data_IF_173541768170
#
_entry.id   IF_173541768170
#
_cell.length_a   1.000
_cell.length_b   1.000
_cell.length_c   1.000
_cell.angle_alpha   90.00
_cell.angle_beta   90.00
_cell.angle_gamma   90.00
#
_symmetry.space_group_name_H-M   'P 1'
#
loop_
_entity.id
_entity.type
_entity.pdbx_description
1 polymer ?
#
# COMPACT_ATOMS: atom_id res chain seq x y z
N UNK A 1 -1.25 8.85 -4.05
CA UNK A 1 -2.22 7.87 -4.72
C UNK A 1 -3.50 8.39 -3.85
N UNK A 2 -4.54 8.98 -4.48
CA UNK A 2 -6.06 9.26 -3.93
C UNK A 2 -6.92 8.21 -4.69
N UNK A 3 -7.71 7.36 -3.41
CA UNK A 3 -8.59 6.39 -4.14
C UNK A 3 -9.93 7.15 -3.86
N UNK A 4 -9.95 8.19 -3.01
CA UNK A 4 -11.75 8.54 -2.75
C UNK A 4 -10.97 10.33 -3.00
N UNK A 5 -12.07 10.97 -3.52
CA UNK A 5 -11.64 12.72 -3.72
C UNK A 5 -12.66 12.67 -2.83
N UNK A 6 -12.21 14.57 -2.51
CA UNK A 6 -13.55 15.35 -1.44
C UNK A 6 -14.39 15.40 -2.28
N UNK A 7 -14.29 15.43 -3.74
CA UNK A 7 -15.69 15.78 -4.54
C UNK A 7 -16.76 14.73 -4.52
N UNK A 8 -16.25 13.51 -4.65
CA UNK A 8 -16.93 12.35 -4.82
C UNK A 8 -17.69 12.17 -3.29
N UNK A 9 -16.94 12.01 -2.35
CA UNK A 9 -17.50 11.96 -0.91
C UNK A 9 -18.52 12.92 -0.59
N UNK A 10 -18.33 14.51 -1.51
CA UNK A 10 -18.58 15.45 -0.52
C UNK A 10 -20.42 15.18 -1.78
N UNK A 11 -20.19 14.52 -2.68
CA UNK A 11 -21.66 14.39 -3.80
C UNK A 11 -21.91 12.92 -2.87
N UNK A 12 -21.55 11.83 -2.75
CA UNK A 12 -22.15 10.39 -2.19
C UNK A 12 -23.00 11.10 -0.84
N UNK A 13 -22.45 11.90 0.56
CA UNK A 13 -22.90 12.61 1.30
C UNK A 13 -24.15 13.57 1.19
N UNK A 14 -24.09 14.12 -0.06
CA UNK A 14 -25.57 14.94 -0.46
C UNK A 14 -24.96 16.54 0.50
N UNK A 15 -23.83 16.73 0.99
CA UNK A 15 -23.70 17.84 1.83
C UNK A 15 -23.25 19.32 1.44
N UNK A 16 -23.26 19.35 0.15
CA UNK A 16 -23.38 20.80 -0.42
C UNK A 16 -21.60 21.14 -0.07
N UNK A 17 -21.88 22.26 0.25
CA UNK A 17 -20.62 23.65 0.48
C UNK A 17 -20.59 23.82 1.98
N UNK A 18 -21.89 22.75 3.00
CA UNK A 18 -21.77 22.66 4.55
C UNK A 18 -20.43 22.42 5.65
N UNK A 19 -19.46 21.61 4.26
CA UNK A 19 -18.08 21.40 5.41
C UNK A 19 -16.72 21.35 4.67
N UNK A 20 -15.66 21.85 5.14
CA UNK A 20 -14.83 22.18 4.42
C UNK A 20 -13.97 21.36 3.93
N UNK A 21 -13.68 21.36 2.51
CA UNK A 21 -12.83 20.54 1.66
C UNK A 21 -11.55 20.05 2.47
N UNK A 22 -11.01 20.19 3.35
CA UNK A 22 -10.13 19.68 4.36
C UNK A 22 -10.36 18.58 5.47
N UNK A 23 -11.46 18.79 5.84
CA UNK A 23 -12.41 17.98 6.79
C UNK A 23 -12.67 16.90 5.99
N UNK A 24 -13.54 16.79 4.81
CA UNK A 24 -13.40 15.79 4.15
C UNK A 24 -12.63 15.45 3.28
N UNK A 25 -11.43 15.64 2.67
CA UNK A 25 -10.07 15.35 2.41
C UNK A 25 -9.62 14.38 3.58
N UNK A 26 -9.43 14.88 4.57
CA UNK A 26 -8.74 13.76 6.12
C UNK A 26 -9.69 12.79 6.18
N UNK A 27 -10.94 12.80 5.64
CA UNK A 27 -11.68 11.31 5.45
C UNK A 27 -11.32 10.08 4.52
N UNK A 28 -11.35 11.12 3.49
CA UNK A 28 -10.98 10.17 2.09
C UNK A 28 -9.91 9.51 2.27
N UNK A 29 -8.43 10.58 2.85
CA UNK A 29 -6.70 10.25 3.23
C UNK A 29 -6.94 8.62 4.18
N UNK A 30 -8.34 9.16 5.65
CA UNK A 30 -8.26 7.65 6.24
C UNK A 30 -8.94 6.77 5.83
N UNK A 31 -9.71 6.66 4.74
CA UNK A 31 -10.25 5.18 3.48
C UNK A 31 -9.29 4.83 3.00
N UNK A 32 -8.43 5.75 2.18
CA UNK A 32 -7.20 5.15 1.61
C UNK A 32 -6.27 4.56 1.89
N UNK A 33 -5.66 5.12 3.65
CA UNK A 33 -5.10 3.92 4.60
C UNK A 33 -5.29 2.34 4.96
N UNK A 34 -6.87 2.51 5.07
CA UNK A 34 -7.43 1.43 5.04
C UNK A 34 -7.42 0.67 3.65
N UNK A 35 -7.50 1.21 2.59
CA UNK A 35 -7.53 -0.08 1.56
C UNK A 35 -5.97 -0.02 0.90
N UNK A 36 -5.32 0.54 1.01
CA UNK A 36 -4.45 0.82 0.12
C UNK A 36 -3.41 -0.53 0.61
N UNK A 37 -3.34 -0.85 1.87
CA UNK A 37 -2.19 -2.06 2.39
C UNK A 37 -3.20 -2.97 2.29
N UNK A 38 -4.53 -3.46 1.85
CA UNK A 38 -5.27 -4.51 1.39
C UNK A 38 -4.74 -4.72 -0.39
N UNK A 39 -4.12 -3.83 -0.76
CA UNK A 39 -4.23 -4.21 -2.16
C UNK A 39 -2.26 -5.00 -2.45
N UNK A 40 -2.66 -5.83 -3.60
CA UNK A 40 -1.41 -6.62 -3.99
C UNK A 40 -0.70 -4.91 -4.71
N UNK A 41 0.14 -5.46 -4.15
CA UNK A 41 1.56 -3.95 -4.11
C UNK A 41 2.44 -4.96 -4.89
N UNK A 42 3.08 -4.92 -5.93
CA UNK A 42 4.38 -5.07 -7.01
C UNK A 42 5.71 -4.67 -6.05
N UNK A 43 6.00 -4.60 -4.89
CA UNK A 43 7.49 -4.44 -4.07
C UNK A 43 7.37 -6.10 -3.21
N UNK A 44 8.71 -5.61 -2.79
CA UNK A 44 9.33 -6.80 -1.34
C UNK A 44 10.01 -6.12 -0.77
N UNK A 45 10.20 -6.84 0.93
CA UNK A 45 10.78 -6.33 1.45
C UNK A 45 12.62 -7.44 1.26
N UNK A 46 13.46 -6.74 1.49
CA UNK A 46 14.88 -7.72 1.19
C UNK A 46 15.19 -7.68 3.08
N UNK A 47 15.57 -8.37 3.20
CA UNK A 47 16.49 -8.80 4.61
C UNK A 47 17.78 -8.00 4.55
N UNK A 48 18.56 -8.39 3.53
CA UNK A 48 19.96 -8.66 3.67
C UNK A 48 20.64 -7.83 1.99
N UNK A 49 21.86 -7.40 2.06
CA UNK A 49 22.45 -6.92 0.98
C UNK A 49 23.77 -7.32 0.92
N UNK A 50 24.43 -6.99 0.05
CA UNK A 50 25.56 -7.06 -0.87
C UNK A 50 26.21 -6.72 -1.35
N UNK A 51 27.42 -6.00 -2.23
CA UNK A 51 27.86 -5.99 -3.50
C UNK A 51 29.93 -5.77 -3.64
N UNK A 52 30.19 -5.77 -4.32
CA UNK A 52 31.09 -5.94 -5.30
C UNK A 52 31.38 -4.78 -5.88
N UNK A 53 32.29 -4.24 -6.53
CA UNK A 53 32.89 -3.39 -7.36
C UNK A 53 32.07 -2.70 -8.33
N UNK A 54 30.96 -4.18 -9.18
CA UNK A 54 29.91 -3.81 -10.00
C UNK A 54 28.36 -4.29 -10.12
N UNK A 55 28.68 -5.31 -8.74
CA UNK A 55 27.27 -5.74 -8.68
C UNK A 55 26.80 -5.56 -6.96
N UNK A 56 25.96 -5.32 -7.03
CA UNK A 56 24.92 -5.16 -5.64
C UNK A 56 23.50 -6.74 -5.56
N UNK A 57 23.86 -7.10 -4.48
CA UNK A 57 22.72 -8.48 -4.29
C UNK A 57 22.36 -8.06 -3.37
N UNK A 58 20.51 -8.13 -3.56
CA UNK A 58 19.51 -7.54 -2.14
C UNK A 58 19.05 -9.42 -1.96
N UNK A 59 18.84 -9.35 -0.62
CA UNK A 59 18.75 -10.76 -0.13
C UNK A 59 16.91 -10.89 0.40
N UNK A 60 16.29 -11.89 0.03
CA UNK A 60 14.85 -12.14 0.74
C UNK A 60 14.57 -13.09 1.61
N UNK A 61 13.60 -13.24 2.00
CA UNK A 61 13.56 -14.27 3.14
C UNK A 61 12.07 -15.19 2.67
N UNK A 62 11.61 -14.34 1.22
CA UNK A 62 10.16 -15.12 0.30
C UNK A 62 10.87 -15.81 -0.83
N UNK A 63 10.17 -16.92 -1.29
CA UNK A 63 10.44 -16.96 -3.06
C UNK A 63 9.87 -15.63 -3.86
N UNK A 64 10.91 -15.22 -4.55
CA UNK A 64 11.02 -14.05 -5.53
C UNK A 64 10.89 -14.16 -7.15
N UNK A 65 10.52 -15.36 -7.34
CA UNK A 65 11.04 -15.64 -8.65
C UNK A 65 9.68 -15.72 -9.87
N UNK A 66 8.54 -15.45 -9.14
CA UNK A 66 7.14 -14.79 -9.24
C UNK A 66 7.11 -13.34 -9.27
N UNK A 67 7.95 -13.03 -8.72
CA UNK A 67 7.67 -11.18 -8.37
C UNK A 67 8.82 -10.34 -9.36
N UNK A 68 9.86 -11.19 -9.47
CA UNK A 68 10.90 -10.22 -10.42
C UNK A 68 11.67 -10.84 -11.44
N UNK A 69 12.05 -10.73 -12.79
CA UNK A 69 12.26 -11.57 -13.65
C UNK A 69 13.65 -10.30 -14.36
N UNK A 70 14.56 -10.99 -14.95
CA UNK A 70 15.77 -10.58 -15.97
C UNK A 70 15.36 -9.46 -17.01
N UNK A 71 16.16 -8.36 -16.15
CA UNK A 71 15.76 -6.85 -17.28
C UNK A 71 14.57 -6.06 -16.60
N UNK A 72 13.80 -6.55 -15.87
CA UNK A 72 12.84 -5.52 -15.28
C UNK A 72 13.76 -4.52 -14.33
N UNK A 73 13.15 -3.35 -14.25
CA UNK A 73 13.61 -2.33 -13.49
C UNK A 73 12.61 -2.02 -12.73
N UNK A 74 13.51 -1.47 -11.30
CA UNK A 74 13.00 -1.88 -10.10
C UNK A 74 13.32 -0.99 -9.48
N UNK A 75 13.03 0.24 -8.36
CA UNK A 75 13.18 1.01 -7.51
C UNK A 75 13.61 0.41 -6.04
N UNK A 76 15.15 0.40 -5.92
CA UNK A 76 15.53 0.09 -4.75
C UNK A 76 15.38 1.60 -3.17
N UNK A 77 15.00 1.06 -2.15
CA UNK A 77 15.24 2.04 -1.34
C UNK A 77 15.03 1.39 0.06
N UNK A 78 15.75 2.32 1.27
CA UNK A 78 15.85 1.75 2.41
C UNK A 78 17.19 1.00 2.51
N UNK A 79 18.33 0.66 1.70
CA UNK A 79 19.36 0.11 1.56
C UNK A 79 20.50 0.85 2.06
N UNK A 80 20.45 2.21 1.40
CA UNK A 80 21.89 2.94 1.51
C UNK A 80 22.34 3.30 0.22
N UNK A 81 23.30 3.31 -0.10
CA UNK A 81 24.32 3.75 -1.36
C UNK A 81 25.35 2.08 -1.14
N UNK A 82 25.37 1.82 -2.34
CA UNK A 82 24.77 1.82 -3.91
C UNK A 82 23.67 2.05 -4.05
N UNK A 83 22.84 0.85 -3.19
CA UNK A 83 21.89 -0.08 -4.12
C UNK A 83 20.68 0.31 -4.24
N UNK A 84 20.39 2.28 -3.30
CA UNK A 84 18.69 3.08 -3.55
C UNK A 84 18.68 3.63 -5.26
N UNK A 85 18.03 3.04 -5.36
CA UNK A 85 17.49 3.89 -6.76
C UNK A 85 16.67 3.25 -7.99
N UNK A 86 16.91 3.65 -8.74
CA UNK A 86 16.17 2.62 -9.81
C UNK A 86 17.38 1.75 -10.89
N UNK A 87 16.85 0.33 -10.40
CA UNK A 87 18.22 -0.81 -10.57
C UNK A 87 17.69 -1.13 -12.48
N UNK A 88 18.25 -1.68 -13.29
CA UNK A 88 17.32 -3.20 -14.12
C UNK A 88 18.19 -4.17 -13.70
N UNK A 89 17.26 -5.46 -13.17
CA UNK A 89 18.08 -6.45 -12.49
C UNK A 89 18.87 -7.40 -13.73
N UNK A 90 19.69 -7.41 -13.57
CA UNK A 90 20.63 -8.36 -14.21
C UNK A 90 20.90 -9.98 -14.02
N UNK A 91 20.46 -10.29 -12.89
CA UNK A 91 19.72 -12.21 -12.25
C UNK A 91 18.77 -12.04 -11.39
N UNK A 92 17.89 -13.35 -11.69
CA UNK A 92 16.73 -13.28 -10.40
C UNK A 92 17.35 -15.05 -9.74
N UNK A 93 17.89 -15.01 -8.45
CA UNK A 93 17.78 -16.38 -7.83
C UNK A 93 16.46 -16.31 -7.08
N UNK A 94 16.15 -17.46 -6.35
CA UNK A 94 15.21 -17.86 -5.70
C UNK A 94 14.89 -16.76 -4.53
N UNK A 95 15.96 -16.46 -4.11
CA UNK A 95 15.51 -15.89 -2.68
C UNK A 95 16.97 -14.68 -2.84
N UNK A 96 17.61 -14.05 -3.91
CA UNK A 96 17.93 -13.00 -4.54
C UNK A 96 17.62 -12.24 -6.02
N UNK A 97 17.76 -10.65 -6.13
CA UNK A 97 17.66 -10.41 -7.39
C UNK A 97 19.78 -9.72 -7.00
N UNK A 98 19.69 -9.17 -8.49
CA UNK A 98 21.32 -8.82 -8.58
C UNK A 98 20.95 -8.02 -9.39
N UNK A 99 21.73 -7.17 -9.62
CA UNK A 99 21.75 -5.53 -10.50
C UNK A 99 23.20 -4.70 -10.46
N UNK A 100 23.80 -3.89 -11.33
CA UNK A 100 25.07 -3.52 -11.29
C UNK A 100 24.75 -2.20 -10.48
N UNK A 101 26.38 -1.94 -9.84
CA UNK A 101 26.26 -0.78 -9.44
C UNK A 101 27.89 -0.35 -9.25
N UNK A 102 28.10 0.78 -9.45
CA UNK A 102 29.39 1.46 -9.57
C UNK A 102 30.00 2.11 -8.01
N UNK A 103 31.14 1.88 -7.97
CA UNK A 103 31.94 2.36 -6.68
C UNK A 103 32.53 1.46 -5.70
N UNK A 104 33.06 1.75 -4.50
CA UNK A 104 34.08 1.05 -3.62
C UNK A 104 32.87 0.20 -2.94
N UNK A 105 33.68 -1.70 -2.67
CA UNK A 105 32.38 -1.75 -1.81
C UNK A 105 32.04 -1.52 -0.56
N UNK A 106 31.06 -1.29 -0.08
CA UNK A 106 30.67 -1.31 1.17
C UNK A 106 30.35 -2.40 2.12
N UNK A 107 29.59 -3.72 1.44
CA UNK A 107 29.09 -4.96 1.72
C UNK A 107 29.64 -5.95 1.36
N UNK A 108 30.73 -5.97 1.43
CA UNK A 108 31.50 -7.14 0.86
C UNK A 108 31.15 -8.85 0.93
N UNK A 109 30.54 -8.61 2.04
CA UNK A 109 30.06 -10.08 2.51
C UNK A 109 28.69 -9.77 2.63
N UNK A 110 27.33 -10.57 3.37
CA UNK A 110 25.65 -10.47 3.50
C UNK A 110 25.62 -9.16 4.37
N UNK A 111 24.94 -7.96 4.65
CA UNK A 111 24.70 -7.41 5.42
C UNK A 111 23.40 -7.29 5.52
N UNK A 112 22.51 -7.30 7.26
CA UNK A 112 21.52 -7.40 6.95
C UNK A 112 20.99 -5.76 6.89
N UNK A 113 19.82 -5.61 6.01
CA UNK A 113 19.17 -4.47 5.66
C UNK A 113 18.13 -3.75 7.15
N UNK A 114 18.33 -2.99 7.52
CA UNK A 114 17.40 -2.52 9.06
C UNK A 114 17.14 -1.52 8.93
N UNK A 115 15.73 -1.15 9.20
CA UNK A 115 14.75 -1.90 9.52
C UNK A 115 14.03 -3.69 8.74
N UNK A 116 14.18 -2.92 7.02
CA UNK A 116 14.28 -3.87 6.25
C UNK A 116 14.69 -2.82 4.40
N UNK A 117 15.18 -3.39 3.87
CA UNK A 117 15.08 -2.82 2.40
C UNK A 117 13.64 -3.19 1.73
N UNK A 118 13.51 -2.21 0.64
CA UNK A 118 12.41 -2.37 -0.05
C UNK A 118 12.30 -1.96 -1.41
N UNK A 119 11.97 -3.27 -2.34
CA UNK A 119 11.81 -3.45 -3.57
C UNK A 119 10.93 -3.16 -4.62
N UNK A 120 10.89 -2.60 -5.52
CA UNK A 120 9.62 -2.03 -6.11
C UNK A 120 9.98 -2.22 -7.58
N UNK A 121 8.38 -3.00 -8.04
CA UNK A 121 8.96 -2.87 -9.58
C UNK A 121 8.41 -1.71 -10.32
N UNK A 122 8.56 -1.22 -11.43
CA UNK A 122 8.19 0.15 -12.17
C UNK A 122 6.89 -0.47 -12.97
N UNK A 123 6.12 -1.33 -12.85
CA UNK A 123 4.96 -1.57 -13.51
C UNK A 123 3.65 -1.29 -11.78
N UNK A 124 3.58 -0.47 -11.43
CA UNK A 124 2.71 0.10 -10.25
C UNK A 124 1.34 -0.24 -11.10
N UNK A 125 0.24 -0.97 -10.37
CA UNK A 125 -0.90 -0.69 -10.62
C UNK A 125 -1.22 0.75 -10.36
N UNK A 126 -2.11 1.41 -11.42
CA UNK A 126 -2.65 2.77 -10.62
C UNK A 126 -3.80 2.55 -10.68
N UNK A 127 -3.85 1.79 -9.07
CA UNK A 127 -5.44 1.47 -8.55
C UNK A 127 -6.39 2.74 -8.85
N UNK A 128 -6.25 3.99 -9.12
CA UNK A 128 -7.54 5.23 -9.16
C UNK A 128 -7.96 4.98 -10.44
N UNK A 129 -7.68 3.77 -11.29
CA UNK A 129 -7.90 3.77 -12.96
C UNK A 129 -8.87 2.59 -12.20
N UNK A 130 -9.24 1.88 -10.94
CA UNK A 130 -9.88 0.58 -11.05
C UNK A 130 -11.27 1.25 -10.04
N UNK A 131 -12.65 1.28 -11.28
CA UNK A 131 -13.94 1.35 -10.04
C UNK A 131 -14.09 0.71 -8.68
N UNK A 132 -13.73 -0.40 -8.90
CA UNK A 132 -14.08 -1.22 -7.94
C UNK A 132 -13.28 -0.56 -6.50
N UNK A 133 -12.10 -0.49 -6.57
CA UNK A 133 -11.40 0.27 -5.51
C UNK A 133 -11.73 1.33 -5.05
N UNK A 134 -12.09 2.05 -6.38
CA UNK A 134 -12.21 3.60 -5.88
C UNK A 134 -13.93 3.35 -4.91
N UNK A 135 -15.33 2.39 -5.39
CA UNK A 135 -15.83 2.64 -4.63
C UNK A 135 -15.95 2.25 -3.73
N UNK A 136 -15.03 1.15 -3.46
CA UNK A 136 -14.71 0.46 -2.12
C UNK A 136 -13.50 1.47 -0.99
N UNK A 137 -13.21 2.81 -1.51
CA UNK A 137 -12.55 3.83 -0.93
C UNK A 137 -13.79 4.58 -0.38
N UNK A 138 -14.66 5.04 -1.14
CA UNK A 138 -15.90 6.19 -1.09
C UNK A 138 -16.66 5.37 0.26
N UNK A 139 -17.03 4.17 -0.29
CA UNK A 139 -18.13 3.27 0.96
C UNK A 139 -17.39 3.42 2.46
N UNK A 140 -15.94 3.12 2.47
CA UNK A 140 -15.51 3.39 4.11
C UNK A 140 -14.97 4.75 4.28
N UNK A 141 -15.07 5.81 3.28
CA UNK A 141 -15.08 6.97 3.37
C UNK A 141 -16.89 7.56 4.08
N UNK A 142 -17.22 7.27 3.58
CA UNK A 142 -18.84 7.55 4.00
C UNK A 142 -18.94 6.76 5.99
N UNK A 143 -18.22 5.32 6.01
CA UNK A 143 -18.38 5.23 7.16
C UNK A 143 -17.48 5.70 8.20
N UNK A 144 -16.67 6.14 8.17
CA UNK A 144 -15.81 6.89 9.16
C UNK A 144 -16.65 8.47 8.93
N UNK A 145 -16.71 9.05 8.18
CA UNK A 145 -17.85 9.92 7.84
C UNK A 145 -19.38 9.55 8.56
N UNK A 146 -19.79 9.02 9.19
CA UNK A 146 -21.22 8.79 9.17
C UNK A 146 -20.79 8.68 10.83
N UNK A 147 -19.59 7.14 11.11
CA UNK A 147 -19.07 7.43 12.66
C UNK A 147 -18.60 8.40 13.59
N UNK A 148 -18.36 9.23 12.30
CA UNK A 148 -17.63 10.95 13.29
C UNK A 148 -18.85 11.64 13.73
N UNK A 149 -20.10 11.70 12.74
CA UNK A 149 -21.38 12.43 13.42
C UNK A 149 -21.98 11.83 14.13
N UNK A 150 -22.16 10.76 14.32
CA UNK A 150 -22.90 9.74 15.44
C UNK A 150 -22.32 10.68 17.02
N UNK A 151 -21.23 10.84 17.06
CA UNK A 151 -20.56 11.08 18.41
C UNK A 151 -20.73 12.44 18.79
N UNK A 152 -21.17 13.73 17.73
CA UNK A 152 -21.38 14.75 18.03
C UNK A 152 -22.66 15.52 18.23
N UNK A 153 -23.92 14.64 18.19
CA UNK A 153 -24.82 14.89 18.78
C UNK A 153 -25.83 13.97 20.24
N UNK A 154 -25.34 14.80 21.32
CA UNK A 154 -25.58 13.72 22.42
C UNK A 154 -27.22 13.87 22.64
N UNK A 155 -27.95 12.97 21.62
CA UNK A 155 -29.48 12.90 21.95
C UNK A 155 -29.54 11.48 21.13
N UNK A 156 -29.58 10.69 22.46
CA UNK A 156 -30.69 9.27 22.64
C UNK A 156 -31.09 8.51 21.65
N UNK A 157 -29.85 7.92 20.84
CA UNK A 157 -31.02 6.10 20.05
C UNK A 157 -30.43 5.42 21.35
N UNK A 158 -30.84 4.39 21.99
CA UNK A 158 -30.39 3.55 23.02
C UNK A 158 -30.30 2.43 22.29
N UNK A 159 -30.46 1.66 21.22
CA UNK A 159 -30.02 0.68 20.51
C UNK A 159 -29.24 0.26 19.21
N UNK A 160 -28.70 1.39 18.56
CA UNK A 160 -28.29 1.36 17.49
C UNK A 160 -26.67 2.30 17.40
N UNK A 161 -25.80 2.09 18.42
CA UNK A 161 -24.65 2.88 18.44
C UNK A 161 -23.77 1.68 17.58
N UNK A 162 -23.67 1.96 16.25
CA UNK A 162 -22.41 1.50 15.74
C UNK A 162 -21.30 2.05 16.70
N UNK A 163 -20.35 0.84 17.10
CA UNK A 163 -19.02 1.57 17.60
C UNK A 163 -18.28 2.18 16.98
N UNK A 164 -18.13 3.67 17.09
CA UNK A 164 -17.09 4.64 16.25
C UNK A 164 -16.02 3.51 16.22
N UNK A 165 -15.58 2.94 16.57
CA UNK A 165 -13.92 2.54 16.68
C UNK A 165 -14.16 1.17 16.13
N UNK A 166 -15.15 0.41 15.36
CA UNK A 166 -15.44 -0.95 14.77
C UNK A 166 -16.37 -0.85 13.57
N UNK A 167 -15.78 -0.44 12.40
CA UNK A 167 -16.09 -1.12 10.96
C UNK A 167 -17.03 -1.79 11.14
N UNK A 168 -18.26 -1.69 10.52
CA UNK A 168 -19.17 -2.74 10.51
C UNK A 168 -18.37 -4.12 9.88
N UNK A 169 -18.60 -5.08 10.34
CA UNK A 169 -18.38 -6.32 9.87
C UNK A 169 -18.93 -6.83 8.36
N UNK A 170 -20.14 -6.23 8.37
CA UNK A 170 -20.72 -5.98 7.18
C UNK A 170 -20.14 -5.25 5.85
N UNK A 171 -19.82 -4.25 6.32
CA UNK A 171 -18.82 -3.40 5.73
C UNK A 171 -17.19 -3.84 5.19
N UNK A 172 -16.77 -4.46 6.32
CA UNK A 172 -15.66 -5.13 5.73
C UNK A 172 -15.72 -6.52 4.55
N UNK A 173 -16.77 -7.18 4.81
CA UNK A 173 -17.21 -7.82 4.14
C UNK A 173 -17.89 -7.88 2.46
N UNK A 174 -18.61 -6.53 2.75
CA UNK A 174 -18.98 -6.25 1.25
C UNK A 174 -17.69 -5.14 0.51
N UNK A 175 -16.64 -4.64 1.21
CA UNK A 175 -15.39 -4.25 0.44
C UNK A 175 -14.27 -5.22 0.57
N UNK A 176 -14.34 -6.18 0.81
CA UNK A 176 -13.54 -7.39 0.15
C UNK A 176 -13.87 -8.53 -0.95
N UNK A 177 -15.49 -8.24 -0.92
CA UNK A 177 -15.52 -8.69 -2.39
C UNK A 177 -15.68 -7.72 -3.13
N UNK A 178 -15.74 -6.52 -3.32
CA UNK A 178 -15.68 -5.66 -4.31
C UNK A 178 -14.22 -5.52 -4.84
N UNK A 179 -12.81 -6.01 -4.01
CA UNK A 179 -11.41 -5.92 -4.29
C UNK A 179 -10.95 -7.53 -4.18
N UNK A 180 -11.89 -8.52 -4.22
CA UNK A 180 -11.57 -10.03 -4.36
C UNK A 180 -10.38 -10.16 -5.77
N UNK A 181 -10.57 -9.39 -6.74
CA UNK A 181 -9.63 -9.45 -8.07
C UNK A 181 -8.31 -8.85 -7.62
N UNK A 182 -8.08 -7.74 -6.55
CA UNK A 182 -7.02 -7.06 -6.26
C UNK A 182 -6.36 -6.89 -5.15
N UNK A 183 -7.03 -7.88 -4.28
CA UNK A 183 -6.84 -8.20 -2.88
C UNK A 183 -5.13 -9.25 -2.73
N UNK A 184 -4.00 -8.62 -2.22
CA UNK A 184 -2.74 -9.34 -2.18
C UNK A 184 -3.17 -10.57 -0.93
N UNK A 185 -2.96 -11.50 -2.08
CA UNK A 185 -3.28 -13.39 -1.16
C UNK A 185 -2.35 -13.20 0.36
N UNK A 186 -0.97 -12.34 0.41
CA UNK A 186 -0.41 -12.43 1.83
C UNK A 186 -1.52 -11.53 2.95
N UNK A 187 -2.41 -10.61 2.50
CA UNK A 187 -3.33 -9.89 3.32
C UNK A 187 -4.55 -11.17 3.44
N UNK A 188 -4.83 -11.93 2.71
CA UNK A 188 -5.44 -13.25 3.14
C UNK A 188 -5.66 -14.22 4.46
N UNK A 189 -4.01 -14.46 4.82
CA UNK A 189 -3.45 -15.43 5.68
C UNK A 189 -3.20 -14.63 6.38
N UNK A 190 -4.48 -14.55 7.71
CA UNK A 190 -4.85 -14.02 8.51
C UNK A 190 -4.90 -14.92 9.70
#
# INVERSE_FOLDING_TARGET
MSLCTEAELRSALGVGTLYSSATLQTTCDAADDVIIPMLWANYEFNSAHSNTTTEGTLYFDSVITNVFYVGQVVTVSQNGSPFNGSKTLTAVGEYSITFAVSGSPTATVRHAAVPFGKVAGTSNIDWTLDSAVQEAALMIAVDIWQARQTTSSGGVAVDFQPSPWKMGSGLLARVRGLLAHTLDPRSMVG
#
